data_IF_178529773373
#
_entry.id   IF_178529773373
#
_cell.length_a   1.000
_cell.length_b   1.000
_cell.length_c   1.000
_cell.angle_alpha   90.00
_cell.angle_beta   90.00
_cell.angle_gamma   90.00
#
_symmetry.space_group_name_H-M   'P 1'
#
loop_
_entity.id
_entity.type
_entity.pdbx_description
1 polymer ?
#
# COMPACT_ATOMS: atom_id res chain seq x y z
N UNK A 1 2.04 8.16 9.22
CA UNK A 1 1.37 7.31 10.17
C UNK A 1 1.46 6.02 9.01
N UNK A 2 1.28 5.25 8.19
CA UNK A 2 1.30 4.36 7.58
C UNK A 2 2.76 3.63 7.28
N UNK A 3 3.63 5.22 6.94
CA UNK A 3 5.25 4.61 6.25
C UNK A 3 5.84 4.46 7.69
N UNK A 4 5.33 5.06 8.13
CA UNK A 4 6.39 5.06 9.54
C UNK A 4 5.52 3.51 10.72
N UNK A 5 4.70 3.19 10.40
CA UNK A 5 3.93 1.98 10.78
C UNK A 5 4.79 0.78 10.08
N UNK A 6 4.71 0.95 8.71
CA UNK A 6 5.66 0.05 7.94
C UNK A 6 7.22 -0.27 7.65
N UNK A 7 7.72 1.03 8.62
CA UNK A 7 9.09 1.77 8.20
C UNK A 7 9.34 1.42 6.61
N UNK A 8 8.71 2.06 5.90
CA UNK A 8 8.42 1.78 4.49
C UNK A 8 8.22 3.32 3.50
N UNK A 9 9.39 3.66 2.56
CA UNK A 9 8.32 4.89 1.91
C UNK A 9 7.32 4.19 1.31
N UNK A 10 6.59 5.00 1.37
CA UNK A 10 4.90 5.01 0.88
C UNK A 10 5.22 5.60 -0.49
N UNK A 11 4.63 5.50 -1.57
CA UNK A 11 4.20 5.95 -2.95
C UNK A 11 2.81 6.02 -3.00
N UNK A 12 1.76 7.31 -2.92
CA UNK A 12 0.57 7.38 -3.14
C UNK A 12 0.49 7.37 -4.65
N UNK A 13 -0.19 6.91 -5.55
CA UNK A 13 -0.13 6.58 -6.93
C UNK A 13 -1.78 7.52 -6.89
N UNK A 14 -1.97 8.04 -8.66
CA UNK A 14 -3.19 9.20 -8.77
C UNK A 14 -4.40 7.77 -9.12
N UNK A 15 -5.46 8.32 -8.92
CA UNK A 15 -6.77 7.64 -9.32
C UNK A 15 -7.22 7.08 -8.58
N UNK A 16 -8.92 7.26 -8.24
CA UNK A 16 -9.42 6.68 -8.07
C UNK A 16 -9.88 5.08 -7.54
N UNK A 17 -9.64 4.53 -9.07
CA UNK A 17 -10.47 3.27 -9.37
C UNK A 17 -9.33 2.40 -9.99
N UNK A 18 -8.47 2.14 -9.31
CA UNK A 18 -7.17 1.54 -9.52
C UNK A 18 -7.60 0.11 -10.70
N UNK A 19 -8.24 -0.46 -9.92
CA UNK A 19 -9.17 -1.68 -11.03
C UNK A 19 -9.31 -1.82 -12.58
N UNK A 20 -10.40 -0.59 -12.35
CA UNK A 20 -10.78 -0.09 -13.91
C UNK A 20 -9.60 0.30 -14.30
N UNK A 21 -9.11 1.29 -14.13
CA UNK A 21 -7.78 1.07 -15.09
C UNK A 21 -6.61 0.57 -14.78
N UNK A 22 -6.81 -0.81 -14.51
CA UNK A 22 -5.72 -1.84 -14.95
C UNK A 22 -6.27 -2.65 -16.06
N UNK A 23 -7.67 -2.43 -15.77
CA UNK A 23 -8.30 -3.51 -17.10
C UNK A 23 -8.31 -3.00 -18.29
N UNK A 24 -8.83 -0.97 -18.53
CA UNK A 24 -8.32 -0.05 -19.47
C UNK A 24 -7.08 -0.57 -20.42
N UNK A 25 -6.39 -0.48 -19.05
CA UNK A 25 -4.49 -0.74 -19.64
C UNK A 25 -4.04 -2.14 -20.14
N UNK A 26 -4.55 -3.33 -19.61
CA UNK A 26 -4.66 -4.70 -20.21
C UNK A 26 -5.18 -4.42 -21.47
N UNK A 27 -6.46 -4.10 -21.72
CA UNK A 27 -7.11 -3.60 -22.96
C UNK A 27 -6.19 -3.28 -24.12
N UNK A 28 -5.49 -1.77 -23.66
CA UNK A 28 -4.77 -1.38 -24.26
C UNK A 28 -3.58 -1.99 -25.03
N UNK A 29 -2.67 -3.11 -24.04
CA UNK A 29 -1.75 -4.27 -24.38
C UNK A 29 -2.56 -5.33 -25.26
N UNK A 30 -3.61 -5.28 -25.45
CA UNK A 30 -4.09 -6.16 -26.14
C UNK A 30 -4.54 -5.88 -27.51
N UNK A 31 -5.28 -4.72 -27.81
CA UNK A 31 -4.89 -3.87 -28.77
C UNK A 31 -4.06 -3.30 -29.73
N UNK A 32 -2.38 -3.36 -28.99
CA UNK A 32 -1.53 -2.75 -29.34
C UNK A 32 -1.35 -1.76 -29.09
N UNK A 33 -1.39 -0.81 -28.51
CA UNK A 33 -1.53 0.48 -27.78
C UNK A 33 -0.37 0.65 -26.64
N UNK A 34 -0.46 -0.33 -25.79
CA UNK A 34 1.08 -0.60 -25.32
C UNK A 34 1.78 -1.62 -25.44
N UNK A 35 2.98 -1.77 -25.63
CA UNK A 35 3.97 -3.03 -25.99
C UNK A 35 4.36 -3.73 -24.62
N UNK A 36 3.92 -3.59 -23.36
CA UNK A 36 4.14 -4.47 -22.55
C UNK A 36 3.19 -3.54 -20.99
N UNK A 37 3.79 -4.58 -20.15
CA UNK A 37 3.04 -4.21 -18.66
C UNK A 37 3.85 -2.85 -17.81
N UNK A 38 5.23 -3.20 -18.33
CA UNK A 38 5.37 -1.87 -17.96
C UNK A 38 5.74 -0.76 -18.63
N UNK A 39 5.55 -0.39 -19.75
CA UNK A 39 5.07 0.83 -20.60
C UNK A 39 3.71 1.03 -20.15
N UNK A 40 2.73 0.01 -19.83
CA UNK A 40 1.66 0.81 -19.71
C UNK A 40 1.53 1.30 -17.95
N UNK A 41 2.57 0.92 -17.25
CA UNK A 41 2.61 1.06 -15.98
C UNK A 41 3.19 2.40 -15.70
N UNK A 42 3.82 2.76 -16.71
CA UNK A 42 4.46 3.95 -16.81
C UNK A 42 3.48 5.27 -16.67
N UNK A 43 2.46 5.11 -17.15
CA UNK A 43 0.93 5.94 -16.94
C UNK A 43 0.63 6.73 -15.72
N UNK A 44 0.82 5.39 -14.63
CA UNK A 44 0.51 5.25 -12.84
C UNK A 44 1.32 6.47 -12.36
N UNK A 45 1.16 7.54 -12.39
CA UNK A 45 1.50 8.55 -11.42
C UNK A 45 1.42 8.55 -10.22
N UNK A 46 2.56 8.66 -9.92
CA UNK A 46 3.17 9.11 -7.95
C UNK A 46 2.51 10.54 -7.70
N UNK A 47 1.20 11.07 -6.89
CA UNK A 47 1.26 11.97 -6.58
C UNK A 47 1.68 12.42 -4.96
N UNK A 48 1.89 11.76 -4.36
CA UNK A 48 2.58 12.03 -3.13
C UNK A 48 3.64 10.96 -2.58
N UNK A 49 4.69 11.31 -2.28
CA UNK A 49 5.69 10.42 -1.11
C UNK A 49 5.75 10.43 0.41
N UNK A 50 5.75 9.62 1.25
CA UNK A 50 5.72 9.73 2.88
C UNK A 50 6.54 9.07 2.66
N UNK A 51 8.02 9.78 3.71
CA UNK A 51 9.05 8.95 3.76
C UNK A 51 8.99 8.61 5.41
N UNK A 52 9.35 7.43 6.35
CA UNK A 52 9.02 7.03 7.48
C UNK A 52 10.26 7.49 8.43
N UNK A 53 9.79 8.34 9.41
CA UNK A 53 10.63 8.98 10.24
C UNK A 53 11.02 8.10 11.43
N UNK A 54 12.57 8.25 11.69
CA UNK A 54 13.03 7.31 12.78
C UNK A 54 11.85 7.08 14.22
N UNK A 55 11.69 8.60 14.41
CA UNK A 55 10.95 8.88 15.43
C UNK A 55 9.56 8.03 15.44
N UNK A 56 8.83 8.27 14.52
CA UNK A 56 7.81 7.91 14.50
C UNK A 56 7.62 6.63 14.23
N UNK A 57 8.75 6.19 13.66
CA UNK A 57 8.37 4.26 13.68
C UNK A 57 8.85 3.59 14.91
N UNK A 58 9.85 4.21 15.89
CA UNK A 58 10.12 3.64 17.13
C UNK A 58 8.77 3.94 18.02
N UNK A 59 7.67 5.17 17.66
CA UNK A 59 6.37 5.36 17.99
C UNK A 59 5.68 3.98 18.08
N UNK A 60 5.44 3.78 16.58
CA UNK A 60 4.83 2.66 16.28
C UNK A 60 5.09 1.42 16.81
N UNK A 61 6.58 1.38 16.63
CA UNK A 61 6.65 -0.56 17.40
C UNK A 61 6.07 -0.97 18.36
N UNK A 62 6.29 0.60 19.59
CA UNK A 62 5.52 0.38 20.68
C UNK A 62 4.43 -0.15 20.69
N UNK A 63 3.50 0.82 19.70
CA UNK A 63 1.88 0.48 19.81
C UNK A 63 1.54 -0.66 19.06
N UNK A 64 2.33 -1.31 18.27
CA UNK A 64 2.05 -2.67 17.61
C UNK A 64 2.35 -3.90 18.42
N UNK A 65 3.54 -3.61 19.33
CA UNK A 65 3.54 -4.53 20.17
C UNK A 65 2.39 -5.08 21.66
N UNK A 66 1.98 -3.46 21.55
CA UNK A 66 0.46 -3.24 22.64
C UNK A 66 -0.29 -4.00 21.82
N UNK A 67 -0.76 -3.48 20.58
CA UNK A 67 -2.02 -4.06 19.47
C UNK A 67 -1.72 -5.73 19.79
N UNK A 68 -0.20 -6.51 19.48
CA UNK A 68 -0.32 -7.71 19.62
C UNK A 68 -1.09 -8.62 20.71
N UNK A 69 -0.15 -7.74 21.80
CA UNK A 69 -0.36 -8.43 23.05
C UNK A 69 -2.06 -8.21 23.55
N UNK A 70 -2.83 -7.11 22.83
CA UNK A 70 -4.22 -6.75 23.52
C UNK A 70 -4.91 -7.91 21.96
N UNK A 71 -4.34 -8.45 21.11
CA UNK A 71 -4.79 -9.06 19.95
C UNK A 71 -4.83 -10.85 20.42
N UNK A 72 -3.77 -10.53 21.15
CA UNK A 72 -3.32 -12.39 21.29
C UNK A 72 -4.04 -12.47 22.89
N UNK A 73 -4.38 -11.75 23.56
CA UNK A 73 -4.88 -11.84 25.10
C UNK A 73 -6.59 -12.00 24.38
N UNK A 74 -7.29 -11.37 23.63
CA UNK A 74 -8.69 -11.37 23.68
C UNK A 74 -8.73 -12.46 22.14
N UNK A 75 -7.50 -13.42 21.85
CA UNK A 75 -8.01 -14.49 20.23
C UNK A 75 -8.94 -15.36 20.66
N UNK A 76 -8.68 -15.60 22.44
CA UNK A 76 -9.51 -17.33 22.80
C UNK A 76 -11.16 -17.23 23.31
N UNK A 77 -11.33 -15.61 22.95
CA UNK A 77 -12.66 -15.00 23.27
C UNK A 77 -13.73 -14.92 21.72
N UNK A 78 -12.82 -15.09 20.96
CA UNK A 78 -13.09 -14.87 19.31
C UNK A 78 -13.42 -16.08 18.35
N UNK A 79 -12.92 -17.03 19.23
CA UNK A 79 -13.48 -18.67 18.37
C UNK A 79 -14.37 -18.62 18.53
N UNK A 80 -15.55 -19.03 17.50
CA UNK A 80 -16.62 -19.90 17.70
C UNK A 80 -16.12 -21.17 17.19
#
# INVERSE_FOLDING_TARGET
MLADGVDMTVEVTHGAEPGARGAALLAGIATGRYSSLGEAGETARVMRTHTPSPTEVARMRIRSARYHAAVEALSSWWNE
#
